data_IF_521864278822
#
_entry.id   IF_521864278822
#
_cell.length_a   1.000
_cell.length_b   1.000
_cell.length_c   1.000
_cell.angle_alpha   90.00
_cell.angle_beta   90.00
_cell.angle_gamma   90.00
#
_symmetry.space_group_name_H-M   'P 1'
#
loop_
_entity.id
_entity.type
_entity.pdbx_description
1 polymer ?
#
# COMPACT_ATOMS: atom_id res chain seq x y z
N UNK A 1 -32.36 -8.67 26.12
CA UNK A 1 -32.14 -8.98 24.84
C UNK A 1 -30.95 -8.25 24.30
N UNK A 2 -29.89 -8.71 24.64
CA UNK A 2 -28.41 -8.15 24.01
C UNK A 2 -28.36 -8.79 22.29
N UNK A 3 -28.18 -7.87 21.74
CA UNK A 3 -27.85 -8.63 20.26
C UNK A 3 -27.07 -7.24 20.06
N UNK A 4 -25.37 -7.96 19.98
CA UNK A 4 -24.33 -6.94 19.75
C UNK A 4 -23.31 -7.70 18.74
N UNK A 5 -23.49 -7.61 17.33
CA UNK A 5 -21.68 -7.32 17.29
C UNK A 5 -21.53 -9.05 16.54
N UNK A 6 -21.79 -9.40 15.27
CA UNK A 6 -21.20 -10.14 14.56
C UNK A 6 -20.38 -9.38 13.74
N UNK A 7 -18.75 -9.26 14.47
CA UNK A 7 -17.91 -8.41 13.96
C UNK A 7 -17.09 -9.69 13.72
N UNK A 8 -17.10 -10.77 12.46
CA UNK A 8 -16.08 -11.10 11.42
C UNK A 8 -14.81 -11.26 12.99
N UNK A 9 -14.99 -12.44 13.29
CA UNK A 9 -13.68 -13.16 13.92
C UNK A 9 -12.77 -14.08 13.04
N UNK A 10 -12.28 -13.21 12.60
CA UNK A 10 -11.10 -14.01 11.26
C UNK A 10 -9.90 -14.28 11.61
N UNK A 11 -10.21 -13.93 12.87
CA UNK A 11 -8.76 -14.36 13.79
C UNK A 11 -7.79 -15.83 14.02
N UNK A 12 -9.25 -16.85 13.29
CA UNK A 12 -8.52 -18.18 13.94
C UNK A 12 -8.40 -18.81 12.48
N UNK A 13 -8.75 -18.18 11.04
CA UNK A 13 -8.70 -18.72 9.98
C UNK A 13 -7.32 -19.47 10.13
N UNK A 14 -7.25 -20.61 9.76
CA UNK A 14 -5.96 -21.37 9.43
C UNK A 14 -4.94 -20.61 7.99
N UNK A 15 -3.95 -20.24 8.13
CA UNK A 15 -2.99 -19.64 6.80
C UNK A 15 -3.45 -21.12 5.67
N UNK A 16 -3.11 -20.60 4.57
CA UNK A 16 -3.30 -21.67 3.74
C UNK A 16 -1.89 -22.40 4.03
N UNK A 17 -1.72 -23.88 3.91
CA UNK A 17 -0.45 -24.29 3.92
C UNK A 17 0.76 -23.99 2.36
N UNK A 18 1.58 -23.72 2.63
CA UNK A 18 2.54 -23.91 1.59
C UNK A 18 2.71 -25.06 0.84
N UNK A 19 3.52 -24.88 -0.89
CA UNK A 19 3.38 -25.84 -1.73
C UNK A 19 4.77 -26.43 -1.14
N UNK A 20 4.81 -28.03 -1.03
CA UNK A 20 5.59 -28.83 -0.83
C UNK A 20 7.37 -28.37 -0.80
N UNK A 21 7.39 -27.77 -1.71
CA UNK A 21 8.87 -27.06 -2.38
C UNK A 21 9.04 -25.48 -2.25
N UNK A 22 8.11 -25.02 -1.41
CA UNK A 22 8.01 -23.64 -1.48
C UNK A 22 8.81 -23.47 0.01
N UNK A 23 9.43 -22.69 0.26
CA UNK A 23 9.75 -22.16 1.81
C UNK A 23 9.57 -21.18 2.23
N UNK A 24 8.84 -21.26 3.37
CA UNK A 24 8.48 -20.48 4.31
C UNK A 24 9.37 -18.50 4.24
N UNK A 25 9.21 -17.36 3.39
CA UNK A 25 9.70 -16.91 3.33
C UNK A 25 9.50 -15.67 5.04
N UNK A 26 10.75 -15.34 4.97
CA UNK A 26 10.87 -14.49 6.64
C UNK A 26 11.13 -13.03 6.34
N UNK A 27 11.12 -12.85 5.18
CA UNK A 27 11.14 -11.80 4.51
C UNK A 27 10.18 -10.63 4.30
N UNK A 28 9.15 -11.58 3.69
CA UNK A 28 8.01 -11.58 3.28
C UNK A 28 7.12 -10.06 3.69
N UNK A 29 6.91 -10.29 5.29
CA UNK A 29 6.80 -9.51 5.98
C UNK A 29 7.14 -7.79 6.06
N UNK A 30 8.58 -7.87 5.71
CA UNK A 30 9.65 -6.66 5.50
C UNK A 30 9.27 -6.04 4.31
N UNK A 31 9.38 -7.21 3.32
CA UNK A 31 9.05 -6.48 2.14
C UNK A 31 7.64 -5.83 1.71
N UNK A 32 6.76 -6.07 2.53
CA UNK A 32 5.30 -6.07 2.51
C UNK A 32 5.46 -3.97 3.14
N UNK A 33 6.20 -4.36 4.16
CA UNK A 33 6.39 -2.92 5.58
C UNK A 33 6.74 -2.32 4.27
N UNK A 34 8.28 -2.84 3.31
CA UNK A 34 8.79 -1.58 3.14
C UNK A 34 8.38 -0.70 1.88
N UNK A 35 7.43 -1.92 1.35
CA UNK A 35 6.34 -1.40 -0.05
C UNK A 35 5.47 -0.48 0.26
N UNK A 36 4.87 -0.63 1.79
CA UNK A 36 3.44 -0.28 2.27
C UNK A 36 4.22 1.31 2.52
N UNK A 37 5.25 1.46 3.03
CA UNK A 37 5.63 2.59 3.56
C UNK A 37 6.11 3.62 2.05
N UNK A 38 6.76 3.37 1.38
CA UNK A 38 6.81 3.49 -0.38
C UNK A 38 5.41 3.95 -0.87
N UNK A 39 4.93 3.10 -1.07
CA UNK A 39 2.99 3.45 -1.83
C UNK A 39 2.84 5.35 -0.87
N UNK A 40 3.28 5.08 0.23
CA UNK A 40 2.60 6.28 0.92
C UNK A 40 3.44 6.97 0.97
N UNK A 41 4.61 6.89 0.78
CA UNK A 41 5.66 8.30 0.68
C UNK A 41 5.45 8.81 -1.04
N UNK A 42 4.91 8.32 -1.66
CA UNK A 42 4.99 8.15 -3.19
C UNK A 42 3.37 9.05 -3.42
N UNK A 43 2.40 8.68 -2.84
CA UNK A 43 1.02 9.35 -2.53
C UNK A 43 1.77 10.50 -2.50
N UNK A 44 2.40 10.90 -1.12
CA UNK A 44 2.26 12.32 -0.21
C UNK A 44 2.87 13.32 -1.49
N UNK A 45 4.39 12.49 -1.89
CA UNK A 45 4.87 13.60 -2.84
C UNK A 45 4.20 14.11 -4.10
N UNK A 46 3.23 13.19 -5.06
CA UNK A 46 2.15 13.16 -5.87
C UNK A 46 1.55 14.54 -5.68
N UNK A 47 0.87 14.60 -4.58
CA UNK A 47 0.03 15.73 -3.93
C UNK A 47 0.59 16.96 -3.43
N UNK A 48 1.77 17.05 -3.64
CA UNK A 48 2.53 18.14 -3.26
C UNK A 48 2.97 18.50 -4.41
N UNK A 49 3.16 17.61 -5.54
CA UNK A 49 3.77 17.95 -6.75
C UNK A 49 2.85 18.44 -8.28
N UNK A 50 1.51 18.57 -7.59
CA UNK A 50 0.36 19.29 -8.46
C UNK A 50 0.54 20.88 -8.22
N UNK A 51 0.89 22.07 -9.50
CA UNK A 51 1.28 21.62 -10.57
C UNK A 51 2.60 21.69 -10.64
N UNK A 52 3.58 20.61 -10.38
CA UNK A 52 4.45 20.83 -10.52
C UNK A 52 5.17 20.53 -12.45
N UNK A 53 4.55 20.27 -13.15
CA UNK A 53 4.10 20.30 -14.82
C UNK A 53 3.52 21.42 -15.53
N UNK A 54 3.61 22.75 -14.67
CA UNK A 54 2.96 24.21 -15.52
C UNK A 54 3.76 24.08 -16.60
N UNK A 55 4.24 23.74 -18.19
CA UNK A 55 4.96 23.96 -18.93
C UNK A 55 5.18 25.36 -19.01
N UNK A 56 6.78 25.43 -19.12
CA UNK A 56 6.82 26.86 -19.04
C UNK A 56 6.41 27.50 -20.56
N UNK A 57 5.15 28.38 -20.37
CA UNK A 57 4.35 28.74 -21.44
C UNK A 57 5.45 29.89 -22.09
N UNK A 58 5.70 29.43 -23.12
CA UNK A 58 7.02 30.20 -24.10
C UNK A 58 6.11 31.59 -24.19
N UNK A 59 6.50 32.46 -23.30
CA UNK A 59 6.26 34.23 -23.78
C UNK A 59 6.27 34.55 -24.92
N UNK A 60 5.75 34.03 -26.02
CA UNK A 60 5.71 34.97 -27.22
C UNK A 60 5.33 36.76 -27.20
N UNK A 61 6.67 36.99 -27.16
CA UNK A 61 7.10 38.67 -26.52
C UNK A 61 7.52 38.84 -28.27
N UNK A 62 6.76 39.94 -29.09
CA UNK A 62 6.62 40.26 -30.52
C UNK A 62 6.33 39.55 -31.21
#
# INVERSE_FOLDING_TARGET
MCADGEENADYARRARPLAPDEKPDQLADKDRSVHDRQDALMDEAVEETFPASDPVSPKHIT
#
